data_IF_593802600996
#
_entry.id   IF_593802600996
#
_cell.length_a   1.000
_cell.length_b   1.000
_cell.length_c   1.000
_cell.angle_alpha   90.00
_cell.angle_beta   90.00
_cell.angle_gamma   90.00
#
_symmetry.space_group_name_H-M   'P 1'
#
loop_
_entity.id
_entity.type
_entity.pdbx_description
1 polymer ?
#
# COMPACT_ATOMS: atom_id res chain seq x y z
N UNK A 1 -8.15 0.02 3.76
CA UNK A 1 -7.06 0.12 2.55
C UNK A 1 -5.63 -0.35 2.90
N UNK A 2 -4.93 0.91 3.55
CA UNK A 2 -3.57 0.85 3.76
C UNK A 2 -3.17 -0.47 4.87
N UNK A 3 -4.04 -1.30 5.47
CA UNK A 3 -3.17 -2.00 5.90
C UNK A 3 -3.08 -2.92 4.85
N UNK A 4 -3.89 -3.75 4.34
CA UNK A 4 -3.94 -4.99 3.01
C UNK A 4 -2.30 -4.11 2.12
N UNK A 5 -2.42 -2.91 1.80
CA UNK A 5 -1.73 -2.69 1.18
C UNK A 5 0.28 -2.62 1.50
N UNK A 6 0.39 -2.92 2.83
CA UNK A 6 1.21 -3.68 3.97
C UNK A 6 1.90 -4.72 3.89
N UNK A 7 0.47 -5.24 4.13
CA UNK A 7 0.87 -6.79 3.55
C UNK A 7 1.28 -7.39 1.83
N UNK A 8 0.34 -6.65 1.08
CA UNK A 8 1.41 -6.57 -0.30
C UNK A 8 2.75 -6.64 -0.17
N UNK A 9 2.98 -5.06 0.16
CA UNK A 9 4.70 -5.08 1.04
C UNK A 9 4.71 -6.05 1.10
N UNK A 10 4.94 -6.49 2.25
CA UNK A 10 5.87 -7.68 2.81
C UNK A 10 5.64 -9.25 1.98
N UNK A 11 4.18 -9.61 1.30
CA UNK A 11 4.47 -10.31 0.35
C UNK A 11 5.56 -10.25 -0.84
N UNK A 12 5.37 -9.34 -1.30
CA UNK A 12 6.06 -9.36 -2.84
C UNK A 12 7.29 -8.61 -2.55
N UNK A 13 8.15 -8.58 -1.36
CA UNK A 13 9.15 -7.73 -1.04
C UNK A 13 9.40 -6.29 -1.42
N UNK A 14 8.68 -5.42 -1.33
CA UNK A 14 8.49 -4.02 -3.05
C UNK A 14 8.95 -3.06 -1.65
N UNK A 15 9.67 -2.10 -2.74
CA UNK A 15 9.88 -0.82 -1.83
C UNK A 15 8.45 0.04 -1.65
N UNK A 16 8.60 0.93 -1.23
CA UNK A 16 6.87 2.46 -0.85
C UNK A 16 6.92 2.89 -2.85
N UNK A 17 7.56 3.07 -3.31
CA UNK A 17 7.82 3.44 -4.94
C UNK A 17 7.56 2.26 -5.43
N UNK A 18 8.20 1.07 -5.23
CA UNK A 18 7.58 0.11 -6.67
C UNK A 18 6.36 -0.47 -6.10
N UNK A 19 5.44 -0.25 -4.92
CA UNK A 19 4.13 -0.71 -4.67
C UNK A 19 3.29 0.08 -4.86
N UNK A 20 3.72 1.41 -4.79
CA UNK A 20 2.87 1.99 -5.64
C UNK A 20 2.56 2.78 -6.79
N UNK A 21 3.91 2.08 -7.85
CA UNK A 21 4.08 1.48 -9.35
C UNK A 21 3.09 0.42 -9.46
N UNK A 22 3.22 -0.81 -8.95
CA UNK A 22 2.34 -1.66 -9.11
C UNK A 22 0.79 -1.69 -8.70
N UNK A 23 0.28 -0.64 -7.76
CA UNK A 23 -0.37 -0.89 -7.65
C UNK A 23 -1.42 0.32 -8.47
N UNK A 24 -0.60 0.60 -8.99
CA UNK A 24 -1.03 2.31 -10.03
C UNK A 24 -1.60 0.72 -11.69
N UNK A 25 -0.80 0.27 -11.65
CA UNK A 25 -0.64 -0.53 -13.29
C UNK A 25 -1.37 -2.20 -12.84
N UNK A 26 -1.72 -2.88 -11.51
CA UNK A 26 -2.00 -4.37 -11.70
C UNK A 26 -3.05 -4.29 -10.86
N UNK A 27 -4.54 -4.87 -11.91
CA UNK A 27 -5.78 -4.72 -11.43
C UNK A 27 -5.94 -5.79 -10.07
N UNK A 28 -5.16 -6.96 -10.12
CA UNK A 28 -5.19 -7.85 -8.71
C UNK A 28 -4.96 -7.29 -7.85
N UNK A 29 -3.89 -6.53 -7.26
CA UNK A 29 -3.60 -5.78 -6.43
C UNK A 29 -4.40 -4.61 -6.14
N UNK A 30 -5.31 -3.89 -6.82
CA UNK A 30 -6.19 -2.84 -7.07
C UNK A 30 -7.44 -3.57 -6.01
N UNK A 31 -7.74 -4.75 -6.91
CA UNK A 31 -8.67 -5.47 -6.53
C UNK A 31 -8.68 -6.19 -4.91
N UNK A 32 -7.98 -6.53 -4.97
CA UNK A 32 -7.40 -7.21 -3.35
C UNK A 32 -7.47 -6.14 -2.09
N UNK A 33 -6.94 -4.72 -2.54
CA UNK A 33 -6.83 -3.60 -1.70
C UNK A 33 -8.11 -2.99 -2.06
N UNK A 34 -9.70 -3.20 -2.63
CA UNK A 34 -10.68 -2.86 -2.67
C UNK A 34 -10.17 -1.36 -3.40
N UNK A 35 -9.37 -0.99 -4.40
CA UNK A 35 -9.34 0.08 -4.78
C UNK A 35 -10.16 0.12 -6.75
N UNK A 36 -10.98 0.45 -6.45
CA UNK A 36 -11.77 1.23 -7.55
C UNK A 36 -10.98 1.96 -8.74
N UNK A 37 -10.95 1.44 -10.21
CA UNK A 37 -10.60 2.27 -11.41
C UNK A 37 -10.40 3.63 -11.10
N UNK A 38 -11.46 4.49 -10.77
CA UNK A 38 -11.71 5.82 -10.69
C UNK A 38 -11.01 6.56 -9.31
N UNK A 39 -10.47 5.65 -8.39
CA UNK A 39 -9.51 6.23 -7.28
C UNK A 39 -8.29 6.19 -7.97
N UNK A 40 -7.72 7.42 -7.01
CA UNK A 40 -6.46 7.68 -6.69
C UNK A 40 -5.52 6.72 -5.84
N UNK A 41 -4.35 5.96 -6.16
CA UNK A 41 -3.22 5.39 -5.88
C UNK A 41 -2.63 6.26 -4.70
N UNK A 42 -2.93 5.71 -3.69
CA UNK A 42 -1.76 6.05 -2.65
C UNK A 42 -0.19 6.09 -3.15
N UNK A 43 0.09 7.49 -2.85
CA UNK A 43 1.74 7.27 -3.40
C UNK A 43 2.56 6.95 -1.59
N UNK A 44 3.79 6.89 -1.82
CA UNK A 44 4.84 5.96 -1.39
C UNK A 44 4.96 6.63 0.20
N UNK A 45 4.50 8.29 -0.15
CA UNK A 45 4.56 9.14 1.45
C UNK A 45 3.33 8.84 2.41
N UNK A 46 2.32 8.26 1.38
CA UNK A 46 1.10 8.07 2.41
C UNK A 46 1.15 6.59 3.27
N UNK A 47 1.88 5.77 2.49
CA UNK A 47 2.42 4.26 2.75
C UNK A 47 3.12 4.19 3.96
N UNK A 48 3.93 5.10 4.13
CA UNK A 48 5.40 5.01 4.77
C UNK A 48 4.80 5.88 6.28
N UNK A 49 3.88 7.04 6.14
CA UNK A 49 2.82 7.73 6.95
C UNK A 49 2.72 6.89 7.92
N UNK A 50 1.65 6.26 7.10
CA UNK A 50 1.07 4.94 8.28
C UNK A 50 1.69 3.76 8.88
N UNK A 51 2.67 3.74 8.30
CA UNK A 51 3.97 2.61 9.17
C UNK A 51 4.27 3.22 9.79
N UNK A 52 4.76 4.38 10.10
CA UNK A 52 5.05 4.72 11.15
C UNK A 52 4.07 5.12 12.43
N UNK A 53 2.75 5.66 11.78
CA UNK A 53 1.48 5.42 12.90
C UNK A 53 1.50 4.08 13.34
N UNK A 54 1.69 3.15 12.73
CA UNK A 54 1.79 1.92 13.35
C UNK A 54 2.54 1.75 14.21
N UNK A 55 4.27 2.00 14.21
CA UNK A 55 5.51 1.82 15.03
C UNK A 55 5.03 2.57 16.13
N UNK A 56 4.61 3.61 16.28
CA UNK A 56 4.38 4.78 17.20
C UNK A 56 3.50 4.00 18.01
N UNK A 57 1.86 3.96 17.64
CA UNK A 57 1.39 2.84 18.33
C UNK A 57 1.51 1.56 18.71
N UNK A 58 2.89 0.96 18.64
CA UNK A 58 3.26 -0.30 18.43
C UNK A 58 2.43 -1.55 17.79
N UNK A 59 1.97 -0.99 16.80
CA UNK A 59 1.05 -1.76 16.61
C UNK A 59 1.64 -3.17 15.61
N UNK A 60 2.97 -2.54 14.44
CA UNK A 60 4.33 -3.69 14.00
C UNK A 60 5.05 -4.02 15.07
#
# INVERSE_FOLDING_TARGET
MMFKILILQAWYNLSDEALEKQIARDLMFRRFINLSLSENVPDHSSIWRFRQLLNTEQLL
#
